data_IF_409509789888
#
_entry.id   IF_409509789888
#
_cell.length_a   1.000
_cell.length_b   1.000
_cell.length_c   1.000
_cell.angle_alpha   90.00
_cell.angle_beta   90.00
_cell.angle_gamma   90.00
#
_symmetry.space_group_name_H-M   'P 1'
#
loop_
_entity.id
_entity.type
_entity.pdbx_description
1 polymer ?
#
# COMPACT_ATOMS: atom_id res chain seq x y z
N UNK A 1 11.18 13.64 -32.78
CA UNK A 1 10.92 12.68 -31.77
C UNK A 1 10.55 13.35 -30.57
N UNK A 2 9.01 13.53 -30.40
CA UNK A 2 9.06 14.31 -29.57
C UNK A 2 7.92 13.25 -28.17
N UNK A 3 9.16 13.16 -27.03
CA UNK A 3 9.68 12.54 -26.04
C UNK A 3 7.92 13.39 -25.01
N UNK A 4 6.83 12.88 -25.13
CA UNK A 4 5.61 13.19 -24.05
C UNK A 4 6.34 13.28 -22.60
N UNK A 5 6.97 13.84 -21.95
CA UNK A 5 7.07 13.90 -20.40
C UNK A 5 5.59 13.64 -20.05
N UNK A 6 5.01 12.82 -19.66
CA UNK A 6 3.70 13.11 -18.65
C UNK A 6 4.18 13.86 -17.61
N UNK A 7 3.75 15.55 -17.47
CA UNK A 7 4.25 16.09 -16.50
C UNK A 7 2.95 16.19 -15.50
N UNK A 8 2.73 14.70 -14.62
CA UNK A 8 1.75 14.93 -13.36
C UNK A 8 2.21 15.68 -12.54
N UNK A 9 1.08 16.97 -12.20
CA UNK A 9 2.26 17.55 -11.03
C UNK A 9 1.81 16.92 -9.94
N UNK A 10 2.81 17.18 -9.19
CA UNK A 10 3.12 16.58 -7.36
C UNK A 10 2.21 16.73 -7.38
N UNK A 11 1.16 15.87 -6.88
CA UNK A 11 -0.01 16.14 -5.80
C UNK A 11 0.47 16.68 -4.48
N UNK A 12 -0.45 17.63 -3.87
CA UNK A 12 0.43 17.46 -2.17
C UNK A 12 0.13 16.10 -1.34
N UNK A 13 1.19 15.29 -1.55
CA UNK A 13 0.96 14.12 -1.06
C UNK A 13 0.75 14.42 0.64
N UNK A 14 -0.69 13.96 0.94
CA UNK A 14 -0.90 13.81 2.30
C UNK A 14 -0.61 12.96 3.45
N UNK A 15 0.19 13.20 3.94
CA UNK A 15 1.06 12.02 4.93
C UNK A 15 0.07 11.35 5.83
N UNK A 16 -0.35 10.06 5.94
CA UNK A 16 -1.28 9.88 7.14
C UNK A 16 -0.23 8.72 7.31
N UNK A 17 -0.78 8.34 8.74
CA UNK A 17 0.30 7.26 9.48
C UNK A 17 -0.51 6.09 9.78
N UNK A 18 -0.35 5.09 9.99
CA UNK A 18 -1.64 4.07 10.70
C UNK A 18 -0.46 3.32 11.90
N UNK A 19 -0.85 3.09 12.89
CA UNK A 19 0.25 2.18 13.96
C UNK A 19 -0.23 0.70 13.31
N UNK A 20 0.99 -0.29 13.27
CA UNK A 20 0.87 -2.11 12.88
C UNK A 20 -1.02 -2.37 12.99
N UNK A 21 -0.95 -2.05 14.62
CA UNK A 21 -2.43 -3.08 14.56
C UNK A 21 -3.29 -2.63 13.62
N UNK A 22 -3.31 -1.05 13.57
CA UNK A 22 -4.73 -0.29 12.76
C UNK A 22 -4.55 -0.58 11.43
N UNK A 23 -3.57 -1.18 10.57
CA UNK A 23 -3.26 -1.05 9.37
C UNK A 23 -3.23 -2.51 8.63
N UNK A 24 -2.75 -3.57 10.15
CA UNK A 24 -3.37 -5.16 10.04
C UNK A 24 -5.09 -5.19 9.90
N UNK A 25 -5.73 -4.19 10.79
CA UNK A 25 -7.03 -4.62 10.91
C UNK A 25 -7.81 -3.96 9.79
N UNK A 26 -7.09 -3.13 8.93
CA UNK A 26 -7.93 -2.53 7.66
C UNK A 26 -7.42 -3.31 6.73
N UNK A 27 -6.39 -4.14 6.42
CA UNK A 27 -5.91 -5.14 5.32
C UNK A 27 -6.92 -6.59 6.03
N UNK A 28 -6.68 -7.13 7.00
CA UNK A 28 -7.63 -8.00 7.16
C UNK A 28 -9.27 -7.83 6.88
N UNK A 29 -9.98 -6.94 7.03
CA UNK A 29 -10.89 -6.26 6.82
C UNK A 29 -11.55 -5.99 5.53
N UNK A 30 -10.34 -6.21 4.19
CA UNK A 30 -10.77 -5.60 2.90
C UNK A 30 -11.00 -4.68 2.80
N UNK A 31 -10.33 -3.29 3.51
CA UNK A 31 -10.73 -1.93 3.66
C UNK A 31 -9.54 -1.16 3.00
N UNK A 32 -8.24 -2.20 2.63
CA UNK A 32 -6.97 -1.64 1.79
C UNK A 32 -6.40 -3.07 1.15
N UNK A 33 -6.35 -2.54 -0.10
CA UNK A 33 -5.48 -3.71 -1.00
C UNK A 33 -4.48 -3.17 -1.51
N UNK A 34 -3.52 -4.24 -2.27
CA UNK A 34 -2.39 -4.01 -2.43
C UNK A 34 -1.79 -3.47 -2.96
N UNK A 35 -2.79 -2.67 -4.43
CA UNK A 35 -2.72 -1.47 -4.83
C UNK A 35 -2.29 0.07 -4.22
N UNK A 36 -3.27 -0.20 -3.05
CA UNK A 36 -3.21 1.28 -2.17
C UNK A 36 -1.48 1.35 -1.77
N UNK A 37 -0.82 0.59 -1.85
CA UNK A 37 1.06 0.91 -1.57
C UNK A 37 1.80 0.93 -2.29
N UNK A 38 1.33 0.90 -4.01
CA UNK A 38 2.16 1.37 -4.55
C UNK A 38 3.46 2.28 -4.88
N UNK A 39 2.64 3.25 -3.66
CA UNK A 39 3.28 4.49 -3.44
C UNK A 39 4.89 4.65 -2.37
N UNK A 40 4.74 3.21 -1.34
CA UNK A 40 5.80 2.91 -1.03
C UNK A 40 7.01 2.99 -1.38
N UNK A 41 7.95 2.98 -0.42
CA UNK A 41 9.65 2.20 -0.84
C UNK A 41 9.52 1.18 -0.65
N UNK A 42 10.66 0.72 -0.95
CA UNK A 42 11.39 -0.85 -1.13
C UNK A 42 10.46 -1.37 0.24
N UNK A 43 11.61 -1.07 1.40
CA UNK A 43 11.24 -1.44 2.78
C UNK A 43 9.88 -1.69 3.51
N UNK A 44 9.14 -0.58 3.03
CA UNK A 44 7.80 -0.12 3.20
C UNK A 44 6.90 -1.21 2.95
N UNK A 45 6.90 -1.31 2.09
CA UNK A 45 6.52 -2.46 0.95
C UNK A 45 6.42 -3.95 1.52
N UNK A 46 7.55 -3.96 1.45
CA UNK A 46 7.97 -5.67 2.42
C UNK A 46 6.99 -6.20 3.25
N UNK A 47 7.09 -5.33 4.65
CA UNK A 47 6.24 -5.11 5.96
C UNK A 47 4.97 -5.01 5.45
N UNK A 48 4.38 -4.42 4.52
CA UNK A 48 2.60 -4.68 4.16
C UNK A 48 2.49 -5.87 3.36
N UNK A 49 3.64 -6.45 2.50
CA UNK A 49 3.73 -7.61 1.43
C UNK A 49 3.38 -8.80 2.57
N UNK A 50 4.03 -8.70 3.84
CA UNK A 50 3.63 -9.98 4.95
C UNK A 50 2.37 -10.04 5.43
N UNK A 51 1.69 -8.94 5.82
CA UNK A 51 0.69 -8.71 6.45
C UNK A 51 -0.51 -8.90 5.21
N UNK A 52 -0.44 -8.63 4.02
CA UNK A 52 -1.37 -8.76 2.78
C UNK A 52 -1.17 -10.61 2.92
N UNK A 53 0.15 -10.60 2.97
CA UNK A 53 0.03 -12.51 2.82
C UNK A 53 -0.50 -13.56 3.49
N UNK A 54 -0.33 -12.71 5.50
CA UNK A 54 -0.92 -13.45 6.50
C UNK A 54 -2.01 -13.39 6.46
N UNK A 55 -2.84 -12.51 6.07
CA UNK A 55 -4.34 -11.94 5.75
C UNK A 55 -4.91 -12.98 4.87
N UNK A 56 -4.60 -12.90 3.73
CA UNK A 56 -4.36 -13.95 2.42
C UNK A 56 -4.93 -15.28 3.01
N UNK A 57 -3.72 -15.88 3.66
CA UNK A 57 -3.37 -17.42 4.56
C UNK A 57 -4.63 -17.71 5.29
N UNK A 58 -4.59 -16.60 5.93
CA UNK A 58 -5.98 -16.72 7.32
C UNK A 58 -7.23 -16.66 6.43
N UNK A 59 -7.44 -16.30 5.26
CA UNK A 59 -8.76 -16.50 4.62
C UNK A 59 -9.22 -17.92 3.52
N UNK A 60 -7.75 -18.35 3.37
CA UNK A 60 -7.68 -19.97 3.01
C UNK A 60 -7.52 -20.49 3.69
N UNK A 61 -7.38 -21.00 4.84
CA UNK A 61 -7.75 -21.70 6.12
C UNK A 61 -9.27 -22.29 6.64
#
# INVERSE_FOLDING_TARGET
MQSSKNYFPKQKAIHVAFSPDRLEALISQGKLHAADFNCLDKKSKRTVWSMLLAAAAHRLS
#
